data_IF_210143723784
#
_entry.id   IF_210143723784
#
_cell.length_a   1.000
_cell.length_b   1.000
_cell.length_c   1.000
_cell.angle_alpha   90.00
_cell.angle_beta   90.00
_cell.angle_gamma   90.00
#
_symmetry.space_group_name_H-M   'P 1'
#
loop_
_entity.id
_entity.type
_entity.pdbx_description
1 polymer ?
#
# COMPACT_ATOMS: atom_id res chain seq x y z
N UNK A 1 -13.52 -8.30 50.20
CA UNK A 1 -14.83 -7.98 49.77
C UNK A 1 -15.00 -6.54 49.11
N UNK A 2 -14.25 -6.21 48.24
CA UNK A 2 -14.63 -4.39 47.48
C UNK A 2 -13.87 -4.76 46.52
N UNK A 3 -14.31 -4.94 45.43
CA UNK A 3 -13.51 -5.07 44.10
C UNK A 3 -14.42 -5.35 43.14
N UNK A 4 -16.02 -4.99 42.87
CA UNK A 4 -16.58 -5.18 41.64
C UNK A 4 -17.78 -4.55 41.33
N UNK A 5 -17.46 -3.00 40.85
CA UNK A 5 -18.54 -2.22 40.56
C UNK A 5 -18.42 -1.02 40.22
N UNK A 6 -16.53 -0.57 39.82
CA UNK A 6 -16.73 0.70 39.21
C UNK A 6 -16.48 -0.40 37.55
N UNK A 7 -16.73 -1.16 37.28
CA UNK A 7 -16.60 -1.48 35.75
C UNK A 7 -18.14 -1.33 34.60
N UNK A 8 -18.94 -0.97 35.57
CA UNK A 8 -20.51 -1.02 34.73
C UNK A 8 -20.47 0.68 34.45
N UNK A 9 -20.03 1.95 33.93
CA UNK A 9 -20.65 2.90 33.96
C UNK A 9 -19.94 3.69 32.41
N UNK A 10 -18.84 2.63 32.19
CA UNK A 10 -18.25 3.84 30.69
C UNK A 10 -18.97 3.04 29.58
N UNK A 11 -20.05 1.66 29.59
CA UNK A 11 -20.27 1.19 28.82
C UNK A 11 -21.53 1.93 27.80
N UNK A 12 -22.34 2.60 28.71
CA UNK A 12 -23.55 2.77 28.36
C UNK A 12 -23.25 4.18 27.16
N UNK A 13 -22.36 4.60 27.51
CA UNK A 13 -21.97 6.09 26.47
C UNK A 13 -21.46 6.00 25.16
N UNK A 14 -20.90 4.45 25.00
CA UNK A 14 -20.48 4.49 23.76
C UNK A 14 -21.64 3.89 22.52
N UNK A 15 -22.70 3.44 23.15
CA UNK A 15 -23.57 2.13 22.67
C UNK A 15 -25.13 3.35 22.30
N UNK A 16 -24.54 4.86 23.09
CA UNK A 16 -26.01 5.76 22.55
C UNK A 16 -25.53 6.36 21.10
N UNK A 17 -23.88 6.47 20.67
CA UNK A 17 -23.16 7.36 19.24
C UNK A 17 -23.71 6.21 18.33
N UNK A 18 -23.57 5.13 18.62
CA UNK A 18 -23.70 3.80 17.13
C UNK A 18 -25.00 3.78 16.61
N UNK A 19 -26.26 4.54 17.10
CA UNK A 19 -27.39 4.03 16.35
C UNK A 19 -27.99 4.90 15.44
N UNK A 20 -27.23 6.25 15.25
CA UNK A 20 -27.61 7.32 14.58
C UNK A 20 -26.67 6.77 13.21
N UNK A 21 -26.08 5.87 12.96
CA UNK A 21 -25.55 6.07 11.20
C UNK A 21 -25.66 4.50 11.10
N UNK A 22 -27.07 3.60 10.90
CA UNK A 22 -27.50 2.78 10.29
C UNK A 22 -26.38 1.51 9.82
N UNK A 23 -25.61 1.44 10.85
CA UNK A 23 -24.52 0.08 10.03
C UNK A 23 -25.15 -1.12 10.77
N UNK A 24 -24.96 -2.32 10.00
CA UNK A 24 -25.57 -4.18 10.27
C UNK A 24 -24.81 -4.39 11.64
N UNK A 25 -25.32 -5.24 12.18
CA UNK A 25 -24.99 -5.69 13.42
C UNK A 25 -23.81 -7.14 13.05
N UNK A 26 -23.11 -6.93 11.83
CA UNK A 26 -22.78 -8.68 11.65
C UNK A 26 -21.17 -8.66 11.02
N UNK A 27 -20.29 -7.65 11.68
CA UNK A 27 -18.89 -8.07 11.36
C UNK A 27 -17.79 -7.79 12.72
N UNK A 28 -18.63 -7.43 13.92
CA UNK A 28 -17.52 -7.44 14.79
C UNK A 28 -17.88 -8.15 16.53
N UNK A 29 -17.02 -9.63 16.03
CA UNK A 29 -16.53 -10.77 16.59
C UNK A 29 -15.45 -11.20 16.11
N UNK A 30 -14.47 -10.46 15.80
CA UNK A 30 -12.70 -11.26 15.82
C UNK A 30 -11.63 -9.77 15.99
N UNK A 31 -11.11 -10.42 16.75
CA UNK A 31 -10.15 -9.41 17.38
C UNK A 31 -10.74 -8.43 18.98
N UNK A 32 -10.63 -9.21 19.69
CA UNK A 32 -9.98 -9.19 21.03
C UNK A 32 -8.55 -9.26 21.10
N UNK A 33 -7.75 -8.18 21.66
CA UNK A 33 -6.42 -8.29 21.74
C UNK A 33 -6.46 -9.13 23.34
N UNK A 34 -5.98 -10.39 22.74
CA UNK A 34 -5.46 -11.29 24.09
C UNK A 34 -4.05 -10.59 24.70
N UNK A 35 -3.77 -10.03 25.61
CA UNK A 35 -2.31 -9.57 26.82
C UNK A 35 -1.72 -10.80 26.67
N UNK A 36 -0.76 -11.02 25.74
CA UNK A 36 -0.12 -12.23 25.41
C UNK A 36 1.38 -11.68 25.80
N UNK A 37 2.09 -12.47 27.17
CA UNK A 37 3.37 -12.37 27.46
C UNK A 37 4.55 -11.99 26.67
N UNK A 38 4.94 -10.65 27.45
CA UNK A 38 6.49 -10.39 26.87
C UNK A 38 7.35 -10.66 28.55
N UNK A 39 7.74 -11.74 28.62
CA UNK A 39 8.60 -12.55 29.73
C UNK A 39 9.56 -12.29 29.60
N UNK A 40 10.69 -11.28 30.05
CA UNK A 40 12.14 -11.47 30.05
C UNK A 40 12.16 -12.12 31.46
N UNK A 41 12.69 -12.78 31.62
CA UNK A 41 13.04 -14.19 32.97
C UNK A 41 13.95 -13.44 33.94
N UNK A 42 13.42 -12.49 34.65
CA UNK A 42 13.99 -11.94 35.78
C UNK A 42 14.11 -12.71 37.30
N UNK A 43 15.15 -13.03 37.49
CA UNK A 43 15.76 -13.70 38.43
C UNK A 43 15.56 -12.54 39.83
N UNK A 44 14.64 -13.23 40.85
CA UNK A 44 14.18 -12.41 42.19
C UNK A 44 15.38 -12.26 43.32
N UNK A 45 15.61 -10.85 43.52
CA UNK A 45 16.31 -10.61 44.79
C UNK A 45 15.49 -9.82 45.36
N UNK A 46 14.72 -10.03 46.59
CA UNK A 46 13.98 -9.07 47.62
C UNK A 46 14.69 -8.01 48.04
N UNK A 47 14.33 -6.58 47.76
CA UNK A 47 14.77 -6.02 48.99
C UNK A 47 13.46 -4.43 48.87
N UNK A 48 13.00 -4.53 49.61
CA UNK A 48 11.90 -3.93 50.06
C UNK A 48 12.59 -2.45 50.02
N UNK A 49 12.35 -1.20 48.93
CA UNK A 49 12.80 0.01 48.50
C UNK A 49 11.77 0.46 48.20
N UNK A 50 11.78 1.48 48.52
CA UNK A 50 10.18 2.70 48.14
C UNK A 50 11.17 3.10 46.31
N UNK A 51 10.33 2.44 45.59
CA UNK A 51 10.66 2.81 43.96
C UNK A 51 10.25 3.68 43.74
N UNK A 52 11.41 4.65 43.63
CA UNK A 52 11.50 6.10 42.36
C UNK A 52 11.21 5.21 40.87
N UNK A 53 10.10 5.42 40.20
CA UNK A 53 10.76 5.29 38.89
C UNK A 53 11.41 5.78 38.40
N UNK A 54 12.84 5.08 38.05
CA UNK A 54 14.02 5.47 37.39
C UNK A 54 13.68 6.03 35.96
N UNK A 55 13.56 7.09 36.20
CA UNK A 55 13.33 7.93 34.91
C UNK A 55 14.40 7.43 33.90
N UNK A 56 14.10 6.92 32.41
CA UNK A 56 14.58 5.91 31.42
C UNK A 56 15.32 6.90 30.52
N UNK A 57 15.37 8.41 30.41
CA UNK A 57 15.70 9.57 29.73
C UNK A 57 15.22 10.61 30.27
N UNK A 58 15.57 11.80 29.60
CA UNK A 58 15.24 13.10 29.45
C UNK A 58 13.64 13.53 29.22
N UNK A 59 12.90 14.62 28.97
CA UNK A 59 11.34 14.67 28.94
C UNK A 59 11.71 14.40 27.25
N UNK A 60 11.25 14.15 26.51
CA UNK A 60 11.07 14.09 24.93
C UNK A 60 10.76 15.25 24.24
N UNK A 61 11.62 16.21 23.54
CA UNK A 61 11.36 17.25 22.66
C UNK A 61 11.42 16.53 21.50
N UNK A 62 10.59 16.42 20.69
CA UNK A 62 9.96 15.78 19.22
C UNK A 62 9.75 16.31 18.12
N UNK A 63 10.98 16.34 17.70
CA UNK A 63 10.46 16.79 15.53
C UNK A 63 10.06 15.60 15.03
N UNK A 64 8.88 15.58 14.55
CA UNK A 64 8.09 14.82 14.21
C UNK A 64 7.74 15.02 12.63
N UNK A 65 8.61 14.35 11.64
CA UNK A 65 8.59 14.50 10.38
C UNK A 65 7.62 13.11 9.54
N UNK A 66 7.09 13.68 8.93
CA UNK A 66 6.19 12.90 8.04
C UNK A 66 5.08 13.33 7.00
N UNK A 67 4.27 12.72 6.05
CA UNK A 67 3.47 13.18 4.87
C UNK A 67 2.50 12.54 4.96
N UNK A 68 2.29 11.18 5.00
CA UNK A 68 0.81 10.65 4.63
C UNK A 68 0.17 10.14 6.06
N UNK A 69 -1.07 8.98 5.76
CA UNK A 69 -1.48 8.58 6.50
C UNK A 69 -1.00 7.88 7.54
N UNK A 70 -0.24 7.11 6.89
CA UNK A 70 0.96 6.13 8.14
C UNK A 70 1.51 7.06 8.99
N UNK A 71 1.83 7.84 8.32
CA UNK A 71 2.72 8.63 9.78
C UNK A 71 2.12 9.73 10.23
N UNK A 72 0.32 9.84 10.14
CA UNK A 72 -0.86 10.34 10.83
C UNK A 72 -1.35 9.07 11.88
N UNK A 73 -0.61 7.77 11.50
CA UNK A 73 -1.02 6.83 13.03
C UNK A 73 -0.01 6.89 13.94
N UNK A 74 0.97 7.06 13.43
CA UNK A 74 2.30 7.06 14.22
C UNK A 74 2.01 8.74 15.16
N UNK A 75 1.71 9.93 14.58
CA UNK A 75 1.57 10.96 14.99
C UNK A 75 0.40 11.25 16.31
N UNK A 76 -0.33 10.78 16.11
CA UNK A 76 -1.93 10.14 17.01
C UNK A 76 -0.95 9.75 18.13
N UNK A 77 -0.53 8.34 17.64
CA UNK A 77 -0.08 7.57 19.05
C UNK A 77 0.51 8.22 20.25
N UNK A 78 1.84 8.83 19.18
CA UNK A 78 2.84 9.89 20.07
C UNK A 78 2.18 11.09 20.81
N UNK A 79 1.24 11.90 20.04
CA UNK A 79 0.27 12.79 20.63
C UNK A 79 -0.53 12.02 21.97
N UNK A 80 -0.94 11.27 22.26
CA UNK A 80 -1.97 10.51 22.64
C UNK A 80 -1.11 9.77 24.15
N UNK A 81 0.37 10.04 23.58
CA UNK A 81 1.17 9.58 24.94
C UNK A 81 2.04 10.78 25.31
N UNK A 82 1.82 11.71 24.55
CA UNK A 82 2.18 13.17 25.22
C UNK A 82 1.51 13.55 26.80
N UNK A 83 0.15 13.49 25.72
CA UNK A 83 -1.08 13.60 26.96
C UNK A 83 -1.59 12.94 28.10
N UNK A 84 -0.76 11.84 28.02
CA UNK A 84 -0.96 10.68 28.89
C UNK A 84 0.66 10.75 30.29
N UNK A 85 1.54 11.39 29.21
CA UNK A 85 2.60 10.96 29.99
C UNK A 85 3.96 12.14 30.07
N UNK A 86 3.30 12.91 30.33
CA UNK A 86 4.29 14.04 29.91
C UNK A 86 5.57 14.38 30.45
N UNK A 87 6.00 13.29 31.43
CA UNK A 87 7.52 13.12 31.61
C UNK A 87 8.09 12.63 30.75
N UNK A 88 7.29 11.93 30.23
CA UNK A 88 7.91 10.83 28.75
C UNK A 88 8.23 12.30 28.03
N UNK A 89 7.18 12.52 26.87
CA UNK A 89 7.49 13.78 25.73
C UNK A 89 6.45 14.96 26.49
N UNK A 90 7.72 15.87 26.46
CA UNK A 90 7.24 17.29 26.77
C UNK A 90 7.10 18.29 25.57
N UNK A 91 6.92 17.78 24.42
CA UNK A 91 6.84 18.79 23.21
C UNK A 91 6.95 17.83 22.11
N UNK A 92 5.95 17.99 20.81
CA UNK A 92 6.07 18.03 19.90
C UNK A 92 5.73 19.17 18.53
N UNK A 93 6.86 19.02 17.88
CA UNK A 93 7.02 19.95 16.49
C UNK A 93 7.00 19.16 15.32
N UNK A 94 6.19 19.46 14.44
CA UNK A 94 6.07 18.31 13.34
C UNK A 94 6.79 19.37 12.08
N UNK A 95 7.13 18.66 10.96
CA UNK A 95 7.52 18.88 9.70
C UNK A 95 6.83 17.97 8.54
N UNK A 96 6.25 19.01 8.04
CA UNK A 96 5.96 18.49 6.64
C UNK A 96 6.77 19.44 5.31
N UNK A 97 5.59 18.32 4.57
CA UNK A 97 6.22 19.00 2.74
C UNK A 97 5.68 19.92 2.47
N UNK A 98 5.53 21.09 1.57
CA UNK A 98 4.42 22.03 1.22
C UNK A 98 4.02 21.04 0.14
N UNK A 99 2.63 21.56 0.29
CA UNK A 99 1.16 20.77 -0.68
C UNK A 99 1.50 20.45 -2.32
N UNK A 100 1.37 19.83 -2.70
CA UNK A 100 2.25 19.42 -4.36
C UNK A 100 1.15 20.08 -5.27
N UNK A 101 0.94 20.34 -6.46
CA UNK A 101 -0.23 20.64 -7.55
C UNK A 101 -0.16 19.40 -7.69
N UNK A 102 -1.68 18.90 -8.21
CA UNK A 102 -2.05 17.98 -8.70
C UNK A 102 -3.90 17.99 -9.33
N UNK A 103 -3.72 16.70 -10.46
CA UNK A 103 -5.17 17.02 -11.46
C UNK A 103 -4.85 17.60 -12.58
N UNK A 104 -5.47 17.64 -13.60
CA UNK A 104 -5.69 18.22 -14.68
C UNK A 104 -4.81 19.37 -14.34
N UNK A 105 -4.37 20.09 -15.48
CA UNK A 105 -3.68 21.48 -15.87
C UNK A 105 -3.27 21.64 -14.20
N UNK A 106 -3.03 21.09 -12.86
CA UNK A 106 -1.82 21.18 -12.36
C UNK A 106 -2.63 22.19 -11.28
N UNK A 107 -4.01 22.33 -11.38
CA UNK A 107 -4.86 23.28 -10.30
C UNK A 107 -4.90 23.22 -8.97
N UNK A 108 -5.16 21.72 -8.66
CA UNK A 108 -5.32 21.57 -7.16
C UNK A 108 -3.85 21.61 -6.63
N UNK A 109 -3.79 22.19 -5.45
CA UNK A 109 -2.43 22.26 -4.41
C UNK A 109 -3.19 20.66 -3.30
N UNK A 110 -2.44 19.64 -3.44
CA UNK A 110 -3.28 18.59 -2.57
C UNK A 110 -1.85 19.00 -1.55
N UNK A 111 -2.56 19.28 -0.11
CA UNK A 111 -1.65 19.00 1.31
C UNK A 111 -1.47 17.41 1.83
N UNK A 112 -0.29 17.29 2.16
CA UNK A 112 -0.12 16.03 3.04
C UNK A 112 -1.33 16.13 4.08
N UNK A 113 -1.92 14.95 4.39
CA UNK A 113 -2.70 14.28 5.08
C UNK A 113 -2.03 15.01 6.74
N UNK A 114 -1.00 14.52 7.06
CA UNK A 114 -0.03 15.02 8.32
C UNK A 114 -0.66 16.02 8.51
N UNK A 115 -0.28 17.45 7.73
CA UNK A 115 -0.73 18.93 7.86
C UNK A 115 -1.89 18.91 8.56
N UNK A 116 -2.87 18.02 7.85
CA UNK A 116 -4.31 18.59 8.41
C UNK A 116 -4.09 17.81 10.23
N UNK A 117 -3.96 16.87 10.33
CA UNK A 117 -4.00 16.26 11.43
C UNK A 117 -2.95 16.95 12.39
N UNK A 118 -1.72 17.32 12.08
CA UNK A 118 -1.23 18.51 12.88
C UNK A 118 -1.87 19.67 13.28
N UNK A 119 -2.44 20.19 12.70
CA UNK A 119 -3.50 21.50 12.49
C UNK A 119 -4.80 21.08 14.03
N UNK A 120 -4.70 19.83 13.14
CA UNK A 120 -6.20 19.62 14.08
C UNK A 120 -6.21 19.38 15.78
N UNK A 121 -4.19 18.88 16.07
CA UNK A 121 -3.79 18.34 16.72
C UNK A 121 -3.33 19.65 18.30
N UNK A 122 -3.54 21.38 17.15
CA UNK A 122 -2.91 22.18 17.97
C UNK A 122 -1.30 22.26 17.71
N UNK A 123 -0.32 21.20 16.92
CA UNK A 123 1.12 21.43 16.96
C UNK A 123 1.60 22.32 16.09
N UNK A 124 2.94 22.57 16.43
CA UNK A 124 3.23 23.67 15.84
C UNK A 124 3.78 22.80 14.26
N UNK A 125 3.75 23.57 13.09
CA UNK A 125 4.04 23.24 12.32
C UNK A 125 5.56 23.79 11.50
N UNK A 126 6.44 23.30 10.61
CA UNK A 126 7.29 23.55 9.81
C UNK A 126 7.02 22.82 8.26
N UNK A 127 6.61 23.84 7.69
CA UNK A 127 6.71 23.26 6.36
C UNK A 127 7.61 24.05 5.52
N UNK A 128 8.46 22.69 5.43
CA UNK A 128 9.92 22.33 4.39
C UNK A 128 9.76 21.24 3.07
N UNK A 129 10.47 21.99 2.30
CA UNK A 129 10.77 21.06 0.92
C UNK A 129 12.34 20.66 1.03
N UNK A 130 13.10 21.42 1.72
CA UNK A 130 14.97 21.03 2.13
C UNK A 130 14.98 21.27 3.63
N UNK A 131 15.55 20.63 4.14
CA UNK A 131 16.32 21.29 6.01
C UNK A 131 17.86 22.17 4.77
N UNK A 132 18.17 22.44 3.90
CA UNK A 132 19.18 23.38 3.71
C UNK A 132 18.58 24.67 4.18
N UNK A 133 20.11 25.23 4.87
CA UNK A 133 19.88 26.76 5.43
C UNK A 133 18.64 26.71 6.51
N UNK A 134 18.04 25.90 7.22
CA UNK A 134 17.24 25.58 8.36
C UNK A 134 17.36 24.94 9.31
N UNK A 135 17.41 25.77 10.50
CA UNK A 135 18.05 25.04 11.62
C UNK A 135 16.59 24.34 12.79
N UNK A 136 17.06 23.20 13.21
CA UNK A 136 16.29 22.87 13.98
C UNK A 136 15.30 23.88 15.03
N UNK A 137 14.31 23.40 16.43
CA UNK A 137 14.27 24.35 16.99
C UNK A 137 15.33 24.07 18.58
N UNK A 138 15.19 25.39 19.19
CA UNK A 138 16.24 25.05 20.61
C UNK A 138 14.62 23.85 21.07
N UNK A 139 15.86 22.68 22.02
CA UNK A 139 15.92 22.08 22.58
C UNK A 139 15.08 20.93 22.29
N UNK A 140 14.94 20.66 21.04
CA UNK A 140 14.54 19.32 20.44
C UNK A 140 15.76 18.23 20.51
N UNK A 141 15.54 17.03 21.63
CA UNK A 141 16.14 15.90 21.25
C UNK A 141 16.07 14.62 20.76
N UNK A 142 15.05 14.72 20.38
CA UNK A 142 15.14 13.46 19.32
C UNK A 142 13.79 14.04 18.37
N UNK A 143 14.57 13.34 16.82
CA UNK A 143 13.90 13.36 15.56
C UNK A 143 13.23 12.27 15.32
N UNK A 144 11.69 12.13 15.23
CA UNK A 144 11.08 10.76 14.29
C UNK A 144 10.90 10.88 12.85
N UNK A 145 10.97 10.48 11.94
CA UNK A 145 10.76 10.62 10.69
C UNK A 145 9.62 9.04 10.28
N UNK A 146 8.69 9.29 10.02
CA UNK A 146 8.05 8.00 9.53
C UNK A 146 7.05 8.60 8.10
N UNK A 147 6.89 7.85 7.16
CA UNK A 147 6.73 7.73 5.68
C UNK A 147 7.26 9.64 5.08
N UNK A 148 8.69 10.07 5.73
CA UNK A 148 9.05 11.50 5.23
C UNK A 148 9.55 11.42 3.88
N UNK A 149 9.92 12.13 2.83
CA UNK A 149 10.11 11.53 1.46
C UNK A 149 11.52 12.88 1.57
N UNK A 150 12.18 13.21 2.63
CA UNK A 150 13.53 13.64 2.76
C UNK A 150 14.29 13.45 3.51
N UNK A 151 15.66 12.84 3.49
CA UNK A 151 16.48 12.93 4.30
C UNK A 151 16.70 13.73 4.73
N UNK A 152 16.96 12.77 6.52
CA UNK A 152 17.46 14.08 7.82
C UNK A 152 18.91 14.50 7.93
N UNK A 153 19.15 15.15 7.68
CA UNK A 153 21.16 15.43 7.50
C UNK A 153 21.67 15.45 8.85
N UNK A 154 23.13 14.79 8.90
CA UNK A 154 23.69 14.41 10.16
C UNK A 154 23.37 15.75 11.12
N UNK A 155 23.66 16.81 11.06
CA UNK A 155 23.58 18.34 11.44
C UNK A 155 22.58 18.02 12.57
N UNK A 156 21.22 17.22 12.06
CA UNK A 156 19.99 17.27 12.91
C UNK A 156 20.28 16.42 13.74
N UNK A 157 20.43 15.00 13.09
CA UNK A 157 20.48 14.20 13.84
C UNK A 157 21.34 14.33 15.07
N UNK A 158 22.71 15.00 15.05
CA UNK A 158 23.45 15.05 16.24
C UNK A 158 23.24 16.03 17.14
N UNK A 159 22.63 17.39 16.87
CA UNK A 159 21.94 18.23 17.44
C UNK A 159 21.03 17.60 18.39
N UNK A 160 20.32 16.46 17.59
CA UNK A 160 19.19 15.74 19.13
C UNK A 160 19.40 14.86 19.53
N UNK A 161 19.93 14.82 21.12
CA UNK A 161 20.36 14.25 21.96
C UNK A 161 20.56 12.78 21.60
N UNK A 162 19.31 11.99 21.39
CA UNK A 162 18.59 10.72 21.19
C UNK A 162 18.51 10.86 19.74
N UNK A 163 19.47 11.37 18.80
CA UNK A 163 19.48 11.00 17.39
C UNK A 163 17.90 11.17 16.92
N UNK A 164 17.76 9.88 16.00
CA UNK A 164 16.29 9.95 15.42
C UNK A 164 16.22 8.37 15.09
N UNK A 165 14.73 8.31 14.91
CA UNK A 165 14.16 6.99 14.82
C UNK A 165 13.58 7.04 13.67
N UNK A 166 12.94 5.92 12.71
CA UNK A 166 12.18 5.62 11.55
C UNK A 166 11.12 4.46 12.12
N UNK A 167 9.97 4.38 11.38
CA UNK A 167 8.73 3.50 11.64
C UNK A 167 8.79 3.19 10.69
N UNK A 168 9.33 1.85 9.89
CA UNK A 168 9.66 1.10 8.58
C UNK A 168 8.40 0.00 8.26
N UNK A 169 7.60 0.37 7.25
CA UNK A 169 6.37 -0.70 7.37
C UNK A 169 6.88 -2.25 6.65
N UNK A 170 7.86 -2.24 6.60
CA UNK A 170 8.17 -3.81 6.33
C UNK A 170 8.71 -4.76 7.47
N UNK A 171 9.60 -6.26 7.14
CA UNK A 171 10.21 -6.39 8.36
C UNK A 171 12.06 -6.71 7.96
N UNK A 172 13.04 -5.42 8.04
CA UNK A 172 14.17 -5.04 8.14
C UNK A 172 15.06 -6.23 8.17
N UNK A 173 15.91 -6.65 7.29
CA UNK A 173 16.49 -5.71 6.20
C UNK A 173 15.80 -6.33 5.17
N UNK A 174 15.22 -6.85 5.31
CA UNK A 174 13.93 -7.37 3.50
C UNK A 174 13.19 -5.98 3.38
N UNK A 175 12.50 -5.72 2.13
CA UNK A 175 11.87 -4.25 1.69
C UNK A 175 12.45 -3.11 1.95
N UNK A 176 13.52 -2.75 1.91
CA UNK A 176 14.16 -1.31 2.06
C UNK A 176 13.50 -0.55 1.18
N UNK A 177 13.60 0.87 1.44
CA UNK A 177 12.95 2.05 0.09
C UNK A 177 11.98 2.39 0.89
N UNK A 178 11.58 3.38 -0.59
CA UNK A 178 10.22 4.02 -0.75
C UNK A 178 9.15 3.53 -0.79
N UNK A 179 8.62 2.18 -1.29
CA UNK A 179 7.40 1.80 -1.62
C UNK A 179 6.93 -0.16 -1.15
N UNK A 180 7.92 0.08 0.14
CA UNK A 180 7.64 -1.28 0.94
C UNK A 180 6.43 -2.43 1.00
N UNK A 181 5.18 -1.57 1.18
CA UNK A 181 3.71 -1.81 1.05
C UNK A 181 3.84 -2.83 -0.41
N UNK A 182 3.95 -1.63 -1.38
CA UNK A 182 3.40 -2.35 -2.84
C UNK A 182 4.38 -3.31 -3.32
N UNK A 183 5.55 -3.43 -2.58
CA UNK A 183 6.39 -4.71 -3.15
C UNK A 183 6.18 -5.82 -2.06
N UNK A 184 5.50 -5.87 -0.77
CA UNK A 184 5.00 -6.83 -0.14
C UNK A 184 3.79 -7.36 -1.12
N UNK A 185 2.89 -7.14 -1.68
CA UNK A 185 1.99 -7.39 -2.52
C UNK A 185 2.77 -7.59 -3.46
N UNK A 186 3.41 -6.97 -4.02
CA UNK A 186 3.65 -7.91 -6.05
C UNK A 186 4.80 -8.80 -5.42
N UNK A 187 5.35 -9.21 -4.26
CA UNK A 187 6.41 -10.11 -4.25
C UNK A 187 5.01 -11.40 -3.67
N UNK A 188 3.73 -10.85 -3.12
CA UNK A 188 3.06 -12.07 -2.59
C UNK A 188 3.53 -12.95 -1.61
N UNK A 189 4.17 -11.85 -0.74
CA UNK A 189 4.79 -12.25 0.80
C UNK A 189 3.06 -12.53 1.23
N UNK A 190 3.33 -13.60 2.51
CA UNK A 190 2.82 -14.30 2.92
C UNK A 190 2.06 -13.65 4.11
N UNK A 191 3.06 -12.75 4.59
CA UNK A 191 3.12 -12.35 6.05
C UNK A 191 4.06 -10.63 5.65
N UNK A 192 4.07 -10.14 6.80
CA UNK A 192 4.27 -8.49 6.79
C UNK A 192 4.89 -7.94 8.08
N UNK A 193 5.48 -6.69 8.11
CA UNK A 193 5.97 -6.61 9.72
C UNK A 193 6.02 -4.79 9.08
N UNK A 194 6.43 -4.40 10.81
CA UNK A 194 6.50 -3.14 10.82
C UNK A 194 7.88 -3.21 11.84
N UNK A 195 9.12 -2.26 11.37
CA UNK A 195 10.07 -2.34 12.05
C UNK A 195 10.54 -0.64 13.15
N UNK A 196 10.74 -1.16 14.00
CA UNK A 196 11.55 0.57 14.75
C UNK A 196 12.69 0.41 14.42
N UNK A 197 13.49 1.42 13.92
CA UNK A 197 15.18 1.38 13.77
C UNK A 197 15.43 3.07 13.98
N UNK A 198 17.07 3.13 14.32
CA UNK A 198 17.51 4.44 14.19
C UNK A 198 17.30 5.27 12.55
N UNK A 199 17.49 6.41 12.94
CA UNK A 199 17.87 6.99 11.38
C UNK A 199 19.01 7.22 11.15
N UNK A 200 19.97 6.42 10.00
CA UNK A 200 21.48 6.62 9.71
C UNK A 200 21.55 7.56 9.05
N UNK A 201 22.30 8.47 8.77
CA UNK A 201 23.26 9.32 8.51
C UNK A 201 23.78 9.51 7.08
N UNK A 202 23.52 8.25 6.75
CA UNK A 202 23.90 8.08 4.93
C UNK A 202 22.77 7.65 4.01
N UNK A 203 22.15 6.71 4.59
CA UNK A 203 21.36 5.53 3.62
C UNK A 203 19.87 5.73 4.25
N UNK A 204 18.81 6.00 3.46
CA UNK A 204 17.59 5.07 4.25
C UNK A 204 17.44 3.57 4.34
N UNK A 205 16.79 3.76 5.77
CA UNK A 205 16.56 2.33 5.92
C UNK A 205 17.63 1.68 6.66
N UNK A 206 18.75 2.00 6.50
CA UNK A 206 20.06 1.45 7.30
C UNK A 206 20.57 1.92 8.66
N UNK A 207 19.08 2.07 9.54
CA UNK A 207 19.56 2.42 11.12
C UNK A 207 19.85 0.88 11.72
N UNK A 208 20.24 1.12 12.78
CA UNK A 208 20.24 0.06 13.76
C UNK A 208 18.25 -0.77 14.49
N UNK A 209 18.14 -2.25 13.97
CA UNK A 209 16.75 -2.63 14.09
C UNK A 209 16.87 -2.12 15.24
N UNK A 210 15.56 -1.71 16.31
CA UNK A 210 15.73 -1.49 17.57
C UNK A 210 14.62 -2.92 17.89
N UNK A 211 13.36 -2.86 17.10
CA UNK A 211 12.06 -3.79 17.42
C UNK A 211 11.79 -4.13 16.41
N UNK A 212 10.96 -5.06 16.08
CA UNK A 212 9.88 -5.47 15.18
C UNK A 212 9.06 -6.03 15.52
N UNK A 213 7.45 -6.08 14.75
CA UNK A 213 6.54 -7.28 14.76
C UNK A 213 6.79 -8.42 14.80
N UNK A 214 6.67 -9.50 15.41
CA UNK A 214 7.06 -10.94 15.07
C UNK A 214 6.72 -11.46 13.41
N UNK A 215 7.75 -11.65 13.02
CA UNK A 215 7.77 -11.89 11.70
C UNK A 215 6.41 -12.28 10.82
N UNK A 216 5.81 -13.14 11.65
CA UNK A 216 4.55 -14.69 11.33
C UNK A 216 3.30 -13.81 12.00
N UNK A 217 3.21 -12.96 12.87
CA UNK A 217 2.29 -11.91 13.62
C UNK A 217 1.38 -11.65 12.67
N UNK A 218 1.25 -10.65 11.39
CA UNK A 218 0.56 -10.77 10.40
C UNK A 218 0.91 -11.21 9.14
N UNK A 219 -0.34 -12.64 9.46
CA UNK A 219 -0.44 -13.08 7.80
C UNK A 219 -1.42 -11.99 7.21
N UNK A 220 -1.03 -11.94 5.77
CA UNK A 220 -1.76 -11.43 4.75
C UNK A 220 -2.64 -12.16 3.80
N UNK A 221 -4.04 -11.93 3.65
CA UNK A 221 -4.55 -12.14 3.05
C UNK A 221 -4.66 -12.93 1.51
N UNK A 222 -4.88 -13.67 0.77
CA UNK A 222 -4.37 -14.22 -0.62
C UNK A 222 -4.74 -12.88 -1.82
N UNK A 223 -5.70 -11.94 -1.40
CA UNK A 223 -6.79 -11.22 -1.99
C UNK A 223 -6.42 -9.98 -1.46
N UNK A 224 -5.50 -9.50 -0.24
CA UNK A 224 -4.91 -8.27 0.33
C UNK A 224 -4.88 -7.60 -0.49
N UNK A 225 -5.40 -6.27 -0.43
CA UNK A 225 -5.49 -4.93 -1.28
C UNK A 225 -4.41 -3.81 -0.80
N UNK A 226 -3.88 -3.30 -1.21
CA UNK A 226 -2.92 -1.55 -0.75
C UNK A 226 -3.61 -1.21 0.30
N UNK A 227 -5.01 -1.00 0.46
CA UNK A 227 -5.46 -0.24 1.40
C UNK A 227 -5.53 -1.15 2.94
N UNK A 228 -6.29 -2.16 2.46
CA UNK A 228 -5.59 -3.14 3.71
C UNK A 228 -4.79 -3.74 4.39
N UNK A 229 -3.56 -4.05 3.31
CA UNK A 229 -2.33 -3.66 4.01
C UNK A 229 -1.95 -2.39 5.20
N UNK A 230 -2.38 -1.34 4.37
CA UNK A 230 -1.83 -0.18 5.08
C UNK A 230 -2.69 -0.10 6.30
N UNK A 231 -4.27 -0.21 6.37
CA UNK A 231 -4.88 -0.35 8.01
C UNK A 231 -4.74 -1.75 8.80
N UNK A 232 -3.68 -2.34 8.32
CA UNK A 232 -3.37 -3.44 9.24
C UNK A 232 -1.65 -2.97 9.48
N UNK A 233 -0.41 -2.23 8.68
CA UNK A 233 0.47 -2.13 9.32
C UNK A 233 0.56 -0.30 10.20
N UNK A 234 -0.49 0.35 9.75
CA UNK A 234 -0.16 1.83 10.32
C UNK A 234 -0.33 1.89 12.03
N UNK A 235 -1.63 1.29 12.48
CA UNK A 235 -1.25 1.39 13.75
C UNK A 235 -0.65 0.23 14.49
N UNK A 236 -0.21 -0.86 14.18
CA UNK A 236 1.35 -1.72 14.28
C UNK A 236 2.22 -1.04 14.40
N UNK A 237 2.53 -0.32 13.93
CA UNK A 237 3.93 0.78 13.76
C UNK A 237 3.55 2.00 14.64
N UNK A 238 2.22 2.20 14.39
CA UNK A 238 2.10 3.59 16.02
C UNK A 238 2.11 2.92 17.17
N UNK A 239 1.71 1.80 17.48
CA UNK A 239 1.87 1.17 18.82
C UNK A 239 3.10 0.54 19.45
N UNK A 240 3.99 0.52 18.21
CA UNK A 240 5.52 -0.23 18.19
C UNK A 240 6.65 1.11 18.37
N UNK A 241 6.31 2.26 17.72
CA UNK A 241 6.27 3.54 17.97
C UNK A 241 6.58 3.92 19.51
N UNK A 242 5.51 4.01 19.90
CA UNK A 242 4.65 4.41 21.70
C UNK A 242 5.51 3.54 22.39
N UNK A 243 5.44 1.83 21.58
CA UNK A 243 6.39 0.82 23.33
C UNK A 243 7.46 1.08 22.96
N UNK A 244 8.05 1.94 22.03
CA UNK A 244 9.43 1.82 21.96
C UNK A 244 10.48 2.61 22.53
N UNK A 245 9.06 3.72 23.05
CA UNK A 245 9.22 5.32 23.15
C UNK A 245 9.40 5.31 25.11
N UNK A 246 8.18 4.28 25.24
CA UNK A 246 8.06 3.94 26.62
C UNK A 246 9.17 2.99 27.40
N UNK A 247 9.71 1.86 26.90
CA UNK A 247 10.72 1.46 26.58
C UNK A 247 12.36 1.94 26.72
N UNK A 248 12.00 2.47 26.44
CA UNK A 248 13.46 3.80 26.49
C UNK A 248 14.41 3.12 24.76
N UNK A 249 13.94 3.16 24.13
CA UNK A 249 14.73 1.95 22.89
C UNK A 249 15.56 3.17 22.15
N UNK A 250 15.63 4.58 22.34
CA UNK A 250 16.17 5.35 21.89
C UNK A 250 17.29 6.07 22.87
N UNK A 251 17.40 5.36 23.74
CA UNK A 251 18.35 5.79 24.60
C UNK A 251 19.56 4.76 24.65
N UNK A 252 20.90 5.56 24.45
CA UNK A 252 22.23 4.83 24.41
C UNK A 252 22.54 3.92 25.52
N UNK A 253 23.11 2.89 25.26
CA UNK A 253 23.64 2.15 24.32
C UNK A 253 22.55 1.22 23.50
N UNK A 254 22.50 1.87 22.58
CA UNK A 254 21.10 1.09 21.17
C UNK A 254 21.44 -0.44 21.21
N UNK A 255 20.32 -1.31 21.20
CA UNK A 255 20.67 -2.52 21.26
C UNK A 255 19.90 -2.80 19.53
N UNK A 256 20.92 -3.33 18.79
CA UNK A 256 20.50 -4.02 17.33
C UNK A 256 19.96 -5.40 17.79
N UNK A 257 18.44 -5.71 16.96
CA UNK A 257 18.08 -7.18 16.96
C UNK A 257 17.94 -7.70 15.93
N UNK A 258 18.98 -6.97 14.57
CA UNK A 258 18.76 -7.72 13.44
C UNK A 258 19.57 -8.94 13.36
N UNK A 259 19.87 -8.87 13.75
CA UNK A 259 20.88 -10.35 14.24
C UNK A 259 19.87 -12.00 14.68
N UNK A 260 18.72 -11.27 15.45
CA UNK A 260 17.65 -12.42 15.99
C UNK A 260 16.54 -12.61 14.90
N UNK A 261 16.59 -11.47 14.07
CA UNK A 261 15.21 -11.33 12.95
C UNK A 261 15.98 -12.06 11.75
N UNK A 262 17.34 -12.08 11.35
CA UNK A 262 17.87 -12.56 10.09
C UNK A 262 18.27 -14.10 10.26
N UNK A 263 18.32 -14.56 11.66
CA UNK A 263 18.18 -16.06 11.68
C UNK A 263 17.19 -16.59 11.32
N UNK A 264 15.86 -15.88 11.30
CA UNK A 264 14.66 -16.31 11.08
C UNK A 264 14.48 -16.43 9.35
N UNK A 265 15.06 -15.11 9.34
CA UNK A 265 15.17 -15.04 7.61
C UNK A 265 15.74 -15.40 6.36
N UNK A 266 16.84 -16.08 7.39
CA UNK A 266 18.28 -16.80 6.50
C UNK A 266 17.53 -17.77 5.51
N UNK A 267 16.38 -18.08 5.01
CA UNK A 267 16.42 -18.89 4.37
C UNK A 267 15.52 -17.97 2.91
N UNK A 268 15.16 -16.59 2.93
CA UNK A 268 14.41 -16.09 2.24
C UNK A 268 15.33 -15.13 1.48
N UNK A 269 15.40 -14.88 0.01
CA UNK A 269 15.69 -14.11 -0.80
C UNK A 269 15.56 -12.72 0.05
N UNK A 270 16.37 -11.81 0.08
CA UNK A 270 16.32 -9.91 0.48
C UNK A 270 15.93 -9.35 -0.52
N UNK A 271 15.12 -8.44 -0.68
CA UNK A 271 14.72 -7.84 -1.46
C UNK A 271 15.10 -5.85 -1.04
N UNK A 272 14.94 -5.09 -2.23
CA UNK A 272 14.46 -4.13 -2.65
C UNK A 272 13.12 -3.79 -2.79
N UNK A 273 12.56 -2.50 -2.09
CA UNK A 273 11.46 -2.01 -2.59
C UNK A 273 11.57 -0.43 -2.75
N UNK A 274 12.13 -0.27 -4.75
CA UNK A 274 12.04 1.16 -5.07
C UNK A 274 11.07 1.60 -5.48
N UNK A 275 11.11 2.87 -5.37
CA UNK A 275 9.67 3.59 -5.89
C UNK A 275 9.02 2.96 -6.87
N UNK A 276 7.70 2.86 -7.11
CA UNK A 276 6.96 2.51 -8.00
C UNK A 276 6.78 3.99 -8.69
N UNK A 277 6.86 3.07 -9.98
CA UNK A 277 7.20 3.60 -11.52
C UNK A 277 5.97 3.52 -12.54
N UNK A 278 5.35 4.48 -13.42
CA UNK A 278 3.96 4.46 -14.15
C UNK A 278 4.46 3.32 -15.12
N UNK A 279 5.84 3.14 -15.52
CA UNK A 279 5.77 2.20 -16.74
C UNK A 279 5.28 0.38 -15.89
N UNK A 280 5.60 0.60 -14.43
CA UNK A 280 5.79 -0.57 -14.06
C UNK A 280 3.95 -1.05 -13.83
N UNK A 281 3.31 -0.37 -14.14
CA UNK A 281 1.94 -0.25 -14.56
C UNK A 281 1.22 -0.73 -16.08
N UNK A 282 2.45 -1.20 -16.38
CA UNK A 282 1.87 -1.50 -17.90
C UNK A 282 1.77 -2.74 -17.95
N UNK A 283 1.30 -3.94 -18.51
CA UNK A 283 1.28 -4.98 -18.65
C UNK A 283 1.72 -5.32 -20.03
N UNK A 284 2.78 -6.39 -19.29
CA UNK A 284 4.18 -7.09 -20.09
C UNK A 284 3.84 -8.44 -20.24
N UNK A 285 4.85 -9.40 -20.73
CA UNK A 285 4.94 -10.60 -20.54
C UNK A 285 5.30 -11.49 -18.86
N UNK A 286 6.24 -10.36 -18.65
CA UNK A 286 7.37 -10.95 -17.42
C UNK A 286 5.79 -10.44 -16.32
N UNK A 287 4.54 -9.38 -15.71
CA UNK A 287 4.19 -9.54 -14.90
C UNK A 287 2.08 -9.56 -15.95
N UNK A 288 2.52 -10.69 -16.49
CA UNK A 288 0.40 -10.54 -17.09
C UNK A 288 0.27 -11.48 -15.73
N UNK A 289 1.23 -12.86 -15.75
CA UNK A 289 0.61 -13.83 -14.54
C UNK A 289 0.01 -12.93 -12.97
N UNK A 290 0.74 -12.08 -12.60
CA UNK A 290 0.53 -11.08 -11.46
C UNK A 290 -0.47 -9.88 -11.60
N UNK A 291 -0.83 -9.84 -12.75
CA UNK A 291 -1.54 -8.44 -13.59
C UNK A 291 -2.79 -8.36 -12.13
N UNK A 292 -3.68 -9.15 -11.87
CA UNK A 292 -4.55 -9.16 -10.67
C UNK A 292 -3.91 -8.62 -9.35
N UNK A 293 -3.14 -8.85 -8.61
CA UNK A 293 -2.16 -8.53 -7.71
C UNK A 293 -1.37 -7.32 -7.51
N UNK A 294 -1.03 -6.72 -9.33
CA UNK A 294 -0.34 -6.09 -9.74
C UNK A 294 -1.88 -4.79 -9.15
N UNK A 295 -2.93 -4.65 -9.71
CA UNK A 295 -3.77 -3.90 -9.59
C UNK A 295 -4.40 -3.46 -8.49
N UNK A 296 -4.01 -4.18 -7.11
CA UNK A 296 -4.31 -4.59 -6.18
C UNK A 296 -3.34 -3.77 -5.20
N UNK A 297 -1.66 -4.07 -5.02
CA UNK A 297 -0.64 -3.23 -4.74
C UNK A 297 -0.76 -1.80 -5.48
N UNK A 298 -0.84 -1.98 -6.80
CA UNK A 298 -0.33 -0.17 -7.26
C UNK A 298 -1.46 0.74 -8.21
N UNK A 299 -1.95 -0.12 -8.10
CA UNK A 299 -3.64 0.52 -8.63
C UNK A 299 -4.27 0.20 -10.42
N UNK A 300 -4.85 0.51 -11.00
CA UNK A 300 -5.24 0.59 -12.03
C UNK A 300 -3.73 0.28 -13.37
N UNK A 301 -3.99 -0.60 -13.52
CA UNK A 301 -2.57 -1.36 -15.07
C UNK A 301 -3.55 -1.06 -15.95
N UNK A 302 -2.45 -1.01 -17.24
CA UNK A 302 -3.06 -0.54 -18.48
C UNK A 302 -2.17 -1.64 -19.70
N UNK A 303 -2.60 -1.58 -20.82
CA UNK A 303 -1.55 -2.08 -21.80
C UNK A 303 -2.12 -1.07 -23.28
N UNK A 304 -1.65 -1.10 -24.36
CA UNK A 304 -1.85 -0.66 -25.29
C UNK A 304 -2.64 -2.19 -25.94
N UNK A 305 -3.55 -1.41 -27.06
CA UNK A 305 -4.39 -2.22 -27.87
C UNK A 305 -4.59 -1.20 -29.48
N UNK A 306 -4.94 -1.69 -30.49
CA UNK A 306 -5.50 -1.70 -31.36
C UNK A 306 -6.76 -1.16 -31.64
N UNK A 307 -7.24 0.00 -32.30
CA UNK A 307 -8.55 0.45 -31.97
C UNK A 307 -8.87 -0.01 -33.26
N UNK A 308 -9.54 -1.10 -33.18
CA UNK A 308 -10.62 -1.16 -34.88
C UNK A 308 -11.16 -0.24 -35.43
N UNK A 309 -11.44 0.75 -35.23
CA UNK A 309 -12.22 2.35 -35.44
C UNK A 309 -11.25 2.50 -36.03
N UNK A 310 -10.11 2.82 -36.22
CA UNK A 310 -9.13 3.69 -36.50
C UNK A 310 -8.68 3.40 -38.07
N UNK A 311 -9.19 2.43 -38.81
CA UNK A 311 -8.75 2.10 -40.11
C UNK A 311 -10.45 2.49 -40.98
N UNK A 312 -10.20 3.78 -41.56
CA UNK A 312 -10.74 4.11 -42.49
C UNK A 312 -10.29 3.03 -44.16
N UNK A 313 -12.03 2.63 -44.43
CA UNK A 313 -12.03 1.90 -45.47
C UNK A 313 -10.94 1.87 -46.68
N UNK A 314 -9.69 0.92 -46.61
CA UNK A 314 -8.69 1.34 -47.70
C UNK A 314 -8.06 -0.17 -47.09
N UNK A 315 -8.09 -1.21 -48.62
CA UNK A 315 -7.18 -2.68 -48.36
C UNK A 315 -5.81 -2.04 -48.66
N UNK A 316 -4.75 -2.58 -47.29
CA UNK A 316 -3.58 -2.87 -47.58
C UNK A 316 -3.11 -1.33 -47.57
N UNK A 317 -2.46 -1.27 -46.43
CA UNK A 317 -0.99 -0.22 -46.19
C UNK A 317 -0.78 -0.15 -44.66
N UNK A 318 0.41 -0.69 -43.94
CA UNK A 318 1.18 -0.67 -43.02
C UNK A 318 0.75 0.09 -41.94
N UNK A 319 0.05 0.08 -40.82
CA UNK A 319 -0.13 0.90 -39.88
C UNK A 319 0.93 1.82 -39.12
N UNK A 320 -0.59 3.05 -39.36
CA UNK A 320 0.34 4.09 -38.78
C UNK A 320 -0.23 4.20 -37.15
N UNK A 321 1.02 5.13 -37.17
CA UNK A 321 1.09 5.67 -35.33
C UNK A 321 -0.69 6.15 -35.05
N UNK A 322 -1.92 5.91 -35.49
CA UNK A 322 -3.32 6.27 -34.97
C UNK A 322 -3.53 5.52 -34.32
N UNK A 323 -3.51 3.92 -34.94
CA UNK A 323 -4.20 2.45 -34.38
C UNK A 323 -4.22 2.49 -33.13
N UNK A 324 -3.43 2.62 -32.44
CA UNK A 324 -2.64 2.24 -30.92
C UNK A 324 -3.31 2.90 -29.49
N UNK A 325 -4.19 2.74 -29.23
CA UNK A 325 -4.46 3.34 -27.80
C UNK A 325 -4.50 2.43 -26.87
N UNK A 326 -3.55 3.44 -25.66
CA UNK A 326 -3.70 3.14 -24.05
C UNK A 326 -5.29 2.73 -23.46
N UNK A 327 -5.50 1.46 -23.26
CA UNK A 327 -6.28 0.65 -22.17
C UNK A 327 -6.09 0.84 -20.38
N UNK A 328 -6.77 0.90 -20.25
CA UNK A 328 -6.01 1.16 -18.59
C UNK A 328 -7.55 0.54 -18.24
N UNK A 329 -7.48 -0.99 -16.85
CA UNK A 329 -8.00 -1.13 -16.33
C UNK A 329 -8.66 -0.52 -15.48
N UNK A 330 -10.02 -0.93 -15.57
CA UNK A 330 -10.20 -0.11 -14.19
C UNK A 330 -11.30 -0.71 -13.12
N UNK A 331 -11.52 -1.79 -13.32
CA UNK A 331 -12.52 -2.84 -12.67
C UNK A 331 -11.35 -4.46 -12.94
N UNK A 332 -11.25 -4.92 -11.92
CA UNK A 332 -10.74 -6.16 -11.94
C UNK A 332 -10.84 -6.65 -10.85
N UNK A 333 -11.76 -7.99 -10.63
CA UNK A 333 -11.45 -9.04 -9.60
C UNK A 333 -11.44 -10.43 -9.86
N UNK A 334 -11.14 -11.53 -9.00
CA UNK A 334 -10.57 -12.56 -9.33
C UNK A 334 -12.25 -14.00 -8.89
N UNK A 335 -12.74 -13.13 -9.36
CA UNK A 335 -14.47 -14.39 -9.45
C UNK A 335 -14.00 -14.65 -10.65
N UNK A 336 -13.93 -15.79 -11.12
CA UNK A 336 -13.99 -16.94 -12.24
C UNK A 336 -14.93 -17.85 -12.12
N UNK A 337 -16.12 -17.83 -13.19
CA UNK A 337 -16.97 -18.92 -13.11
C UNK A 337 -16.32 -20.41 -12.78
N UNK A 338 -17.19 -21.04 -12.35
CA UNK A 338 -16.59 -22.39 -12.22
C UNK A 338 -16.26 -23.65 -13.41
N UNK A 339 -17.36 -22.87 -14.21
CA UNK A 339 -16.88 -23.84 -15.42
C UNK A 339 -15.35 -23.66 -16.27
N UNK A 340 -14.96 -22.55 -16.11
CA UNK A 340 -13.87 -21.69 -16.49
C UNK A 340 -13.00 -21.97 -15.37
N UNK A 341 -13.07 -22.60 -14.13
CA UNK A 341 -12.05 -23.00 -12.84
C UNK A 341 -11.53 -24.78 -13.78
N UNK A 342 -10.11 -24.51 -13.92
CA UNK A 342 -9.49 -25.91 -14.23
C UNK A 342 -9.36 -25.34 -15.74
N UNK A 343 -8.61 -26.54 -16.38
CA UNK A 343 -7.64 -26.30 -17.76
C UNK A 343 -8.92 -26.01 -18.91
N UNK A 344 -9.20 -25.29 -19.45
CA UNK A 344 -10.25 -24.55 -20.32
C UNK A 344 -10.65 -25.02 -21.79
N UNK A 345 -9.31 -25.88 -21.89
CA UNK A 345 -9.21 -26.23 -23.33
C UNK A 345 -10.33 -27.59 -23.67
N UNK A 346 -10.93 -27.85 -22.89
CA UNK A 346 -11.79 -28.47 -23.08
C UNK A 346 -13.61 -28.12 -23.28
N UNK A 347 -13.73 -26.83 -22.70
CA UNK A 347 -14.65 -26.22 -21.52
C UNK A 347 -14.93 -25.34 -23.17
N UNK A 348 -15.20 -25.41 -24.26
CA UNK A 348 -16.05 -24.65 -25.48
C UNK A 348 -17.54 -25.11 -24.88
N UNK A 349 -17.97 -24.55 -24.23
CA UNK A 349 -19.45 -24.89 -23.42
C UNK A 349 -20.48 -23.85 -24.42
N UNK A 350 -21.98 -24.43 -23.99
CA UNK A 350 -22.84 -23.35 -24.66
C UNK A 350 -22.80 -21.96 -23.51
N UNK A 351 -22.04 -21.90 -22.92
CA UNK A 351 -22.90 -20.54 -22.42
C UNK A 351 -21.31 -19.43 -22.28
N UNK A 352 -19.88 -20.05 -22.88
CA UNK A 352 -18.43 -19.18 -23.02
C UNK A 352 -17.89 -19.49 -24.04
N UNK A 353 -17.35 -18.90 -25.16
CA UNK A 353 -17.07 -18.92 -26.23
C UNK A 353 -15.11 -18.16 -25.71
N UNK A 354 -14.15 -18.99 -26.57
CA UNK A 354 -12.99 -18.17 -26.39
C UNK A 354 -12.42 -17.68 -27.17
N UNK A 355 -11.91 -16.08 -26.89
CA UNK A 355 -11.36 -15.59 -27.25
C UNK A 355 -10.03 -14.82 -27.37
N UNK A 356 -9.09 -14.23 -28.39
CA UNK A 356 -7.83 -14.01 -28.14
C UNK A 356 -7.94 -12.70 -28.71
N UNK A 357 -7.73 -12.28 -27.12
CA UNK A 357 -7.16 -10.47 -26.81
C UNK A 357 -5.50 -10.16 -27.01
N UNK A 358 -5.64 -9.19 -28.10
CA UNK A 358 -4.14 -8.94 -28.45
C UNK A 358 -3.52 -7.81 -27.80
N UNK A 359 -2.62 -8.30 -26.60
CA UNK A 359 -2.10 -6.83 -25.78
C UNK A 359 -1.05 -6.60 -26.63
N UNK A 360 -0.65 -4.93 -26.95
CA UNK A 360 0.87 -4.23 -27.07
C UNK A 360 1.19 -3.83 -26.42
N UNK A 361 2.68 -3.81 -26.15
CA UNK A 361 3.53 -2.92 -25.08
C UNK A 361 4.23 -2.34 -25.37
N UNK A 362 5.14 -1.54 -24.98
CA UNK A 362 5.93 -0.77 -25.31
C UNK A 362 7.90 -1.56 -25.31
N UNK A 363 7.98 -2.19 -26.61
CA UNK A 363 9.97 -3.15 -26.08
C UNK A 363 10.51 -2.87 -25.09
N UNK A 364 11.60 -2.93 -24.44
CA UNK A 364 12.18 -2.10 -23.74
C UNK A 364 13.74 -2.03 -24.93
N UNK A 365 13.85 -0.50 -25.17
CA UNK A 365 14.77 -0.16 -26.30
C UNK A 365 16.06 -1.50 -26.48
N UNK A 366 16.67 -2.19 -27.55
CA UNK A 366 17.59 -2.42 -27.40
C UNK A 366 18.86 -1.55 -27.03
N UNK A 367 19.53 -1.90 -26.04
CA UNK A 367 20.88 -1.30 -26.07
C UNK A 367 22.21 -1.49 -27.50
N UNK A 368 21.65 -0.29 -28.04
CA UNK A 368 21.97 0.21 -29.33
C UNK A 368 21.89 1.16 -30.48
N UNK A 369 21.05 2.47 -29.52
CA UNK A 369 20.91 3.53 -30.88
C UNK A 369 21.03 4.68 -30.04
N UNK A 370 21.93 5.77 -30.46
CA UNK A 370 22.80 6.54 -29.71
C UNK A 370 22.26 7.68 -30.50
N UNK A 371 21.33 7.98 -31.81
CA UNK A 371 21.19 8.62 -32.67
C UNK A 371 19.80 9.60 -31.93
N UNK A 372 20.06 10.80 -31.85
CA UNK A 372 19.00 12.16 -31.39
C UNK A 372 17.87 12.37 -32.26
N UNK A 373 17.50 10.97 -32.79
CA UNK A 373 16.32 11.10 -33.53
C UNK A 373 14.83 11.13 -32.68
N UNK A 374 13.69 11.51 -32.92
CA UNK A 374 12.36 11.11 -32.12
C UNK A 374 12.58 9.53 -32.21
N UNK A 375 12.63 8.70 -31.07
CA UNK A 375 12.36 7.37 -30.83
C UNK A 375 11.02 6.89 -31.31
N UNK A 376 10.63 6.58 -32.27
CA UNK A 376 9.47 5.96 -33.00
C UNK A 376 9.67 4.69 -31.94
N UNK A 377 8.17 4.95 -31.51
CA UNK A 377 7.65 4.05 -30.25
C UNK A 377 7.51 2.29 -30.94
N UNK A 378 8.20 1.28 -30.87
CA UNK A 378 8.16 0.18 -31.11
C UNK A 378 7.29 -0.96 -30.14
N UNK A 379 6.42 -1.07 -30.79
CA UNK A 379 5.40 -2.07 -29.94
C UNK A 379 5.51 -3.48 -30.31
N UNK A 380 5.03 -4.53 -29.30
CA UNK A 380 5.59 -5.75 -29.19
C UNK A 380 4.10 -6.54 -28.75
N UNK A 381 3.55 -7.48 -29.42
CA UNK A 381 2.03 -7.76 -29.40
C UNK A 381 2.50 -9.07 -28.72
N UNK A 382 1.34 -9.18 -27.71
CA UNK A 382 1.27 -10.11 -26.48
C UNK A 382 -0.07 -11.17 -26.83
N UNK A 383 -0.39 -12.39 -27.93
CA UNK A 383 -1.85 -12.72 -27.54
C UNK A 383 -2.31 -13.45 -26.19
N UNK A 384 -3.41 -13.12 -25.81
CA UNK A 384 -3.56 -13.08 -24.73
C UNK A 384 -5.17 -14.01 -24.81
N UNK A 385 -5.16 -15.36 -24.46
CA UNK A 385 -6.22 -16.25 -24.12
C UNK A 385 -7.14 -15.72 -22.97
N UNK A 386 -8.42 -15.50 -23.89
CA UNK A 386 -9.46 -14.86 -22.84
C UNK A 386 -10.70 -15.66 -22.86
N UNK A 387 -12.09 -15.19 -22.62
CA UNK A 387 -13.19 -15.84 -22.61
C UNK A 387 -14.47 -14.88 -22.79
N UNK A 388 -15.36 -14.91 -22.77
CA UNK A 388 -16.62 -14.62 -22.89
C UNK A 388 -17.78 -15.21 -22.80
N UNK A 389 -18.76 -14.25 -22.48
CA UNK A 389 -20.22 -14.92 -22.25
C UNK A 389 -20.77 -15.01 -23.47
N UNK A 390 -21.17 -16.10 -24.12
CA UNK A 390 -22.14 -16.39 -25.77
C UNK A 390 -23.47 -15.57 -25.11
N UNK A 391 -23.94 -14.81 -26.38
CA UNK A 391 -24.91 -14.02 -26.35
C UNK A 391 -25.88 -15.12 -26.84
N UNK A 392 -26.84 -15.82 -25.77
CA UNK A 392 -28.35 -16.52 -25.90
C UNK A 392 -29.45 -15.79 -26.40
N UNK A 393 -29.67 -15.94 -27.95
CA UNK A 393 -30.72 -14.89 -27.94
C UNK A 393 -32.37 -16.64 -28.31
N UNK A 394 -32.56 -16.20 -26.58
CA UNK A 394 -34.03 -17.03 -26.34
C UNK A 394 -34.73 -16.08 -26.81
N UNK A 395 -35.53 -16.71 -27.94
CA UNK A 395 -36.95 -16.22 -28.76
C UNK A 395 -38.18 -16.96 -28.06
N UNK A 396 -38.12 -16.43 -26.82
CA UNK A 396 -39.26 -16.74 -25.74
C UNK A 396 -39.05 -16.20 -24.46
N UNK A 397 -40.06 -15.08 -24.42
CA UNK A 397 -40.33 -15.04 -22.58
C UNK A 397 -39.52 -14.97 -22.29
N UNK A 398 -38.50 -13.39 -22.26
CA UNK A 398 -37.99 -12.60 -21.30
C UNK A 398 -38.86 -12.02 -20.23
N UNK A 399 -39.18 -12.93 -19.08
CA UNK A 399 -39.52 -11.73 -17.73
C UNK A 399 -38.83 -12.89 -16.48
N UNK A 400 -37.59 -12.83 -16.46
CA UNK A 400 -36.82 -13.32 -15.29
C UNK A 400 -35.64 -12.91 -14.84
N UNK A 401 -35.06 -12.46 -15.98
CA UNK A 401 -33.61 -12.39 -15.80
C UNK A 401 -32.93 -11.39 -14.59
N UNK A 402 -32.69 -12.03 -13.46
CA UNK A 402 -32.11 -11.42 -12.14
C UNK A 402 -31.05 -10.61 -12.82
N UNK A 403 -30.93 -9.12 -12.09
CA UNK A 403 -29.93 -8.24 -12.62
C UNK A 403 -28.51 -8.76 -12.55
N UNK A 404 -28.14 -9.98 -11.52
CA UNK A 404 -26.85 -10.74 -11.84
C UNK A 404 -26.11 -10.97 -13.00
N UNK A 405 -27.38 -11.62 -13.88
CA UNK A 405 -26.72 -12.18 -15.22
C UNK A 405 -26.30 -11.61 -16.61
N UNK A 406 -27.51 -10.28 -16.20
CA UNK A 406 -27.32 -9.09 -17.15
C UNK A 406 -25.70 -8.58 -17.31
N UNK A 407 -24.57 -8.69 -16.18
CA UNK A 407 -23.67 -7.78 -15.71
C UNK A 407 -22.60 -8.72 -15.77
N UNK A 408 -22.96 -10.42 -16.41
CA UNK A 408 -21.09 -10.72 -16.97
C UNK A 408 -21.15 -10.95 -18.32
N UNK A 409 -22.50 -10.23 -18.50
CA UNK A 409 -22.01 -10.75 -20.44
C UNK A 409 -21.11 -9.29 -20.86
N UNK A 410 -20.87 -8.85 -20.16
CA UNK A 410 -19.75 -7.70 -20.77
C UNK A 410 -18.13 -7.63 -20.00
N UNK A 411 -18.09 -8.77 -19.38
CA UNK A 411 -17.11 -8.75 -18.70
C UNK A 411 -15.82 -9.72 -19.81
N UNK A 412 -14.62 -9.89 -19.97
CA UNK A 412 -13.78 -10.57 -19.87
C UNK A 412 -12.87 -11.20 -19.30
N UNK A 413 -13.23 -12.61 -19.30
CA UNK A 413 -12.13 -13.74 -18.20
C UNK A 413 -10.61 -14.19 -18.62
N UNK A 414 -10.31 -14.36 -17.80
CA UNK A 414 -8.64 -14.43 -17.93
C UNK A 414 -8.43 -15.56 -16.80
N UNK A 415 -8.61 -17.08 -17.14
CA UNK A 415 -8.75 -17.68 -16.00
C UNK A 415 -7.44 -18.24 -15.34
N UNK A 416 -6.40 -18.00 -16.54
CA UNK A 416 -5.00 -18.49 -16.56
C UNK A 416 -4.33 -17.76 -15.29
N UNK A 417 -5.06 -16.14 -15.62
CA UNK A 417 -4.46 -15.28 -14.97
C UNK A 417 -5.30 -15.13 -13.30
N UNK A 418 -6.08 -15.77 -13.56
CA UNK A 418 -7.64 -15.73 -11.69
C UNK A 418 -8.20 -14.40 -11.99
N UNK A 419 -8.53 -14.23 -13.13
CA UNK A 419 -9.48 -12.45 -12.94
C UNK A 419 -9.99 -12.39 -13.93
N UNK A 420 -10.98 -11.75 -14.03
CA UNK A 420 -12.09 -11.20 -14.91
C UNK A 420 -11.92 -9.64 -14.85
N UNK A 421 -11.94 -8.65 -15.95
CA UNK A 421 -11.89 -7.44 -16.18
C UNK A 421 -13.76 -7.23 -16.40
N UNK A 422 -13.92 -6.14 -15.86
CA UNK A 422 -15.12 -5.64 -16.01
C UNK A 422 -15.43 -4.31 -16.88
N UNK A 423 -14.49 -3.73 -16.57
CA UNK A 423 -14.79 -2.10 -16.94
C UNK A 423 -13.19 -1.61 -17.45
N UNK A 424 -12.97 -0.54 -18.88
CA UNK A 424 -11.12 -0.55 -19.18
C UNK A 424 -11.97 0.61 -19.28
N UNK A 425 -11.32 2.08 -19.16
CA UNK A 425 -11.03 3.51 -19.98
C UNK A 425 -10.03 3.50 -21.23
N UNK A 426 -10.73 3.70 -22.57
CA UNK A 426 -9.63 3.74 -23.66
C UNK A 426 -8.90 4.83 -23.29
N UNK A 427 -7.91 5.34 -24.07
CA UNK A 427 -7.56 6.63 -24.08
C UNK A 427 -8.33 8.04 -24.85
N UNK A 428 -9.03 8.82 -24.07
CA UNK A 428 -9.57 10.03 -24.60
C UNK A 428 -11.05 9.64 -24.60
N UNK A 429 -11.03 8.70 -23.86
CA UNK A 429 -12.56 7.89 -23.70
C UNK A 429 -13.32 7.84 -22.53
N UNK A 430 -14.76 7.50 -22.29
CA UNK A 430 -15.19 7.26 -21.74
C UNK A 430 -14.62 5.92 -20.54
N UNK A 431 -15.30 5.24 -19.00
CA UNK A 431 -15.26 4.53 -18.70
C UNK A 431 -16.25 3.29 -19.47
N UNK A 432 -15.87 1.73 -19.99
CA UNK A 432 -16.97 1.25 -20.74
C UNK A 432 -17.10 -0.09 -20.17
N UNK A 433 -17.83 -0.93 -20.33
CA UNK A 433 -17.78 -2.25 -20.38
C UNK A 433 -16.33 -2.76 -20.98
N UNK A 434 -16.03 -4.03 -20.54
CA UNK A 434 -14.30 -4.61 -21.12
C UNK A 434 -14.78 -5.48 -22.33
N UNK A 435 -15.76 -6.00 -22.26
CA UNK A 435 -16.41 -6.51 -23.93
C UNK A 435 -17.22 -6.07 -24.86
N UNK A 436 -17.22 -4.43 -24.54
CA UNK A 436 -17.48 -3.91 -25.28
C UNK A 436 -16.52 -3.28 -26.09
N UNK A 437 -15.55 -2.05 -25.24
CA UNK A 437 -14.50 -1.64 -25.14
C UNK A 437 -13.23 -2.19 -26.05
N UNK A 438 -13.41 -3.86 -25.81
CA UNK A 438 -12.40 -4.66 -26.68
C UNK A 438 -12.48 -5.29 -27.60
N UNK A 439 -13.97 -5.39 -27.85
CA UNK A 439 -14.76 -6.20 -28.91
C UNK A 439 -14.38 -6.07 -30.10
N UNK A 440 -13.31 -5.08 -30.73
CA UNK A 440 -12.54 -5.08 -31.97
C UNK A 440 -11.20 -5.51 -32.05
N UNK A 441 -11.34 -6.10 -30.81
CA UNK A 441 -9.55 -6.36 -30.14
C UNK A 441 -9.54 -7.98 -29.66
N UNK A 442 -10.83 -8.39 -29.82
CA UNK A 442 -11.06 -10.03 -29.70
C UNK A 442 -11.25 -10.53 -30.99
N UNK A 443 -10.38 -11.65 -31.44
CA UNK A 443 -10.79 -12.46 -32.77
C UNK A 443 -10.95 -13.49 -32.05
N UNK A 444 -11.87 -13.99 -33.10
CA UNK A 444 -12.86 -15.52 -32.79
C UNK A 444 -13.95 -15.16 -32.34
N UNK A 445 -14.74 -13.98 -32.21
CA UNK A 445 -16.20 -13.56 -32.46
C UNK A 445 -16.95 -13.74 -33.62
N UNK A 446 -17.78 -14.69 -34.07
CA UNK A 446 -18.57 -14.79 -35.00
C UNK A 446 -19.70 -13.81 -35.56
N UNK A 447 -19.49 -12.69 -36.12
CA UNK A 447 -20.25 -11.70 -36.58
C UNK A 447 -21.47 -12.20 -37.02
#
# INVERSE_FOLDING_TARGET
MLLSARARCCTKAAIHKAIRFGLSSTHAALFKPTPGCWTRRDTHSSASSSTAKTKRSDPLHILFCGSDDFSCASLEAIHLEHRRNPDLISSIDVVVRPGKPTGRGLKIIRQPPLQGLASSLGLRIHERDTFTGWNMPQDINLVIAVSFGLFVPPRLLQAAKYGGLNVHPSLLPDLRGPAPLQHTLLQGRQFTGVTLQTLDHQTFDHGLILSQTPGDAMPLPADCTFQQLHDMVAPAGAELLAHGLREGLHVPPLQDVSSCAQAKAADSELHHAPKIRKEQRQITPSNLAIMARSQRAIGPVWFFARDPRGGGGGKGTASTKNDIKRVIVQDLDTEIPPALQGAPESVENQDYEAVTLTLAYEGTPSHADTSNTPREKRFEHLPLKAWVRRHHHHHGRENSETPGHQQDRDYIYLPDQGCRIKQVTVEGGKRLPARLALTGFLEGVGV
#
